data_IF_033420865373
#
_entry.id   IF_033420865373
#
_cell.length_a   1.000
_cell.length_b   1.000
_cell.length_c   1.000
_cell.angle_alpha   90.00
_cell.angle_beta   90.00
_cell.angle_gamma   90.00
#
_symmetry.space_group_name_H-M   'P 1'
#
loop_
_entity.id
_entity.type
_entity.pdbx_description
1 polymer ?
#
# COMPACT_ATOMS: atom_id res chain seq x y z
N UNK A 1 -8.09 6.23 -33.78
CA UNK A 1 -7.66 5.96 -32.23
C UNK A 1 -8.70 5.01 -31.60
N UNK A 2 -7.72 4.34 -31.05
CA UNK A 2 -8.26 2.93 -29.98
C UNK A 2 -8.71 3.91 -28.84
N UNK A 3 -9.70 3.05 -28.95
CA UNK A 3 -10.74 3.48 -27.97
C UNK A 3 -10.56 2.73 -26.89
N UNK A 4 -9.36 2.78 -26.14
CA UNK A 4 -9.15 2.11 -24.31
C UNK A 4 -8.04 3.18 -24.09
N UNK A 5 -7.95 3.38 -22.30
CA UNK A 5 -6.62 3.42 -21.94
C UNK A 5 -5.54 2.72 -21.42
N UNK A 6 -4.83 2.81 -21.44
CA UNK A 6 -3.70 1.59 -20.80
C UNK A 6 -3.27 2.03 -19.36
N UNK A 7 -3.67 0.94 -18.46
CA UNK A 7 -2.77 1.19 -16.83
C UNK A 7 -1.55 -0.11 -16.96
N UNK A 8 -0.96 0.16 -16.33
CA UNK A 8 0.27 -1.04 -15.63
C UNK A 8 0.38 -0.72 -14.60
N UNK A 9 0.17 -1.99 -14.07
CA UNK A 9 0.12 -1.64 -12.47
C UNK A 9 -1.09 -1.75 -11.94
N UNK A 10 -1.30 -2.99 -10.71
CA UNK A 10 -2.52 -3.45 -10.29
C UNK A 10 -2.65 -2.99 -8.89
N UNK A 11 -1.55 -1.63 -8.61
CA UNK A 11 -1.57 -1.90 -7.03
C UNK A 11 -2.38 -0.42 -6.72
N UNK A 12 -2.23 0.03 -5.66
CA UNK A 12 -3.34 1.00 -5.37
C UNK A 12 -3.56 2.37 -6.18
N UNK A 13 -2.35 2.72 -7.08
CA UNK A 13 -2.48 3.66 -7.75
C UNK A 13 -3.27 3.82 -9.31
N UNK A 14 -3.14 2.07 -9.80
CA UNK A 14 -3.20 1.36 -10.75
C UNK A 14 -4.98 1.51 -10.82
N UNK A 15 -4.91 0.62 -9.65
CA UNK A 15 -6.44 0.33 -9.42
C UNK A 15 -7.39 1.28 -9.49
N UNK A 16 -6.85 2.65 -8.25
CA UNK A 16 -7.54 4.07 -8.91
C UNK A 16 -7.46 4.39 -9.91
N UNK A 17 -6.89 4.83 -11.05
CA UNK A 17 -6.58 5.33 -12.05
C UNK A 17 -7.84 4.39 -13.10
N UNK A 18 -7.76 3.23 -12.87
CA UNK A 18 -8.50 1.79 -13.55
C UNK A 18 -9.98 2.31 -13.58
N UNK A 19 -10.32 2.40 -11.98
CA UNK A 19 -11.37 2.86 -11.51
C UNK A 19 -11.82 4.33 -12.23
N UNK A 20 -11.29 5.46 -12.22
CA UNK A 20 -11.75 6.71 -12.11
C UNK A 20 -11.97 7.09 -13.84
N UNK A 21 -10.92 6.17 -14.89
CA UNK A 21 -11.13 6.05 -16.02
C UNK A 21 -12.61 5.15 -16.39
N UNK A 22 -12.52 3.59 -15.90
CA UNK A 22 -13.32 3.13 -16.25
C UNK A 22 -15.37 4.32 -15.98
N UNK A 23 -15.36 5.09 -14.44
CA UNK A 23 -16.34 5.30 -14.23
C UNK A 23 -16.87 6.25 -15.35
N UNK A 24 -15.86 7.00 -16.22
CA UNK A 24 -15.78 7.89 -16.86
C UNK A 24 -16.28 7.12 -18.50
N UNK A 25 -16.85 6.21 -18.43
CA UNK A 25 -17.53 4.83 -19.67
C UNK A 25 -15.83 4.82 -20.86
N UNK A 26 -14.82 5.60 -20.03
CA UNK A 26 -13.54 4.76 -21.21
C UNK A 26 -13.01 3.69 -20.65
N UNK A 27 -13.34 2.97 -21.91
CA UNK A 27 -12.42 1.18 -21.98
C UNK A 27 -11.11 1.29 -21.27
N UNK A 28 -10.75 0.33 -20.35
CA UNK A 28 -9.71 0.71 -19.90
C UNK A 28 -8.92 -1.41 -19.84
N UNK A 29 -7.79 -1.34 -20.03
CA UNK A 29 -6.73 -2.42 -20.34
C UNK A 29 -6.18 -2.14 -19.38
N UNK A 30 -5.84 -3.36 -17.93
CA UNK A 30 -5.18 -3.12 -16.44
C UNK A 30 -4.06 -4.47 -16.61
N UNK A 31 -2.80 -3.75 -16.72
CA UNK A 31 -1.63 -5.00 -16.79
C UNK A 31 -1.36 -5.13 -15.74
N UNK A 32 -1.45 -6.24 -15.52
CA UNK A 32 -1.20 -7.00 -13.97
C UNK A 32 -0.11 -8.37 -13.71
N UNK A 33 1.32 -7.92 -13.16
CA UNK A 33 2.16 -9.12 -13.28
C UNK A 33 1.29 -10.32 -12.62
N UNK A 34 1.08 -9.96 -11.35
CA UNK A 34 0.13 -10.90 -10.67
C UNK A 34 -0.46 -11.78 -11.17
N UNK A 35 -0.50 -13.45 -11.10
CA UNK A 35 -0.49 -13.76 -10.10
C UNK A 35 1.31 -14.83 -11.09
N UNK A 36 1.36 -13.98 -12.17
CA UNK A 36 2.47 -14.53 -13.18
C UNK A 36 3.87 -14.43 -12.47
N UNK A 37 4.52 -13.38 -11.79
CA UNK A 37 5.42 -12.78 -11.43
C UNK A 37 4.62 -11.75 -10.00
N UNK A 38 5.73 -12.17 -9.01
CA UNK A 38 5.53 -11.14 -7.82
C UNK A 38 6.65 -10.80 -7.05
N UNK A 39 6.51 -9.21 -6.90
CA UNK A 39 7.66 -8.12 -6.29
C UNK A 39 7.74 -9.28 -5.18
N UNK A 40 8.96 -8.31 -3.95
CA UNK A 40 9.14 -9.17 -2.66
C UNK A 40 8.43 -9.30 -1.91
N UNK A 41 7.22 -8.01 -2.01
CA UNK A 41 6.51 -7.50 -0.75
C UNK A 41 5.22 -8.28 -1.24
N UNK A 42 4.89 -8.21 -2.14
CA UNK A 42 3.73 -8.79 -2.89
C UNK A 42 3.34 -10.60 -2.44
N UNK A 43 1.99 -10.84 -1.94
CA UNK A 43 1.80 -12.25 -1.37
C UNK A 43 0.69 -12.50 -2.19
N UNK A 44 -0.20 -12.24 -2.48
CA UNK A 44 -1.54 -12.50 -3.28
C UNK A 44 -1.91 -12.06 -4.50
N UNK A 45 -2.96 -12.48 -5.24
CA UNK A 45 -3.08 -12.65 -6.40
C UNK A 45 -4.13 -11.25 -6.66
N UNK A 46 -4.22 -10.61 -5.65
CA UNK A 46 -5.40 -9.71 -5.93
C UNK A 46 -4.74 -8.34 -6.63
N UNK A 47 -5.87 -6.96 -6.95
CA UNK A 47 -5.19 -5.86 -6.81
C UNK A 47 -5.56 -5.20 -5.73
N UNK A 48 -4.31 -3.86 -5.90
CA UNK A 48 -4.57 -3.15 -4.63
C UNK A 48 -4.02 -3.74 -3.00
N UNK A 49 -3.17 -4.60 -3.25
CA UNK A 49 -2.74 -5.37 -2.25
C UNK A 49 -2.05 -4.29 -1.11
N UNK A 50 -2.31 -4.29 0.02
CA UNK A 50 -1.52 -3.39 0.84
C UNK A 50 -0.71 -4.37 1.80
N UNK A 51 0.76 -3.57 1.52
CA UNK A 51 1.98 -4.40 2.10
C UNK A 51 2.36 -3.94 3.17
N UNK A 52 2.19 -2.76 3.23
CA UNK A 52 3.75 -2.40 4.48
C UNK A 52 2.60 -2.06 5.65
N UNK A 53 1.67 -1.80 6.08
CA UNK A 53 0.59 -1.77 7.11
C UNK A 53 -0.56 -1.63 6.36
N UNK A 54 -1.43 -2.24 7.86
CA UNK A 54 -3.33 -2.32 7.22
C UNK A 54 -3.50 -0.90 7.41
N UNK A 55 -2.87 0.35 7.58
CA UNK A 55 -3.33 1.53 7.78
C UNK A 55 -2.99 2.66 6.79
N UNK A 56 -4.13 3.18 6.62
CA UNK A 56 -4.59 4.31 5.58
C UNK A 56 -4.10 5.70 6.55
N UNK A 57 -3.62 5.67 7.31
CA UNK A 57 -3.36 6.74 8.68
C UNK A 57 -4.77 7.53 9.27
N UNK A 58 -4.22 8.71 10.54
CA UNK A 58 -5.39 9.43 10.71
C UNK A 58 -6.82 9.40 9.60
N UNK A 59 -7.77 9.18 10.35
CA UNK A 59 -9.37 9.73 9.16
C UNK A 59 -10.01 10.89 9.91
N UNK A 60 -8.98 11.82 10.77
CA UNK A 60 -9.63 12.82 11.32
C UNK A 60 -9.40 13.89 10.46
N UNK A 61 -10.35 14.97 10.13
CA UNK A 61 -10.52 15.71 9.04
C UNK A 61 -9.80 17.04 10.15
N UNK A 62 -9.11 17.35 10.67
CA UNK A 62 -8.28 18.29 11.40
C UNK A 62 -6.62 18.18 11.40
N UNK A 63 -6.31 16.74 10.91
CA UNK A 63 -4.95 16.40 10.14
C UNK A 63 -5.00 16.36 8.89
N UNK A 64 -3.89 16.44 8.29
CA UNK A 64 -3.52 16.31 6.90
C UNK A 64 -4.07 15.20 5.70
N UNK A 65 -3.65 13.88 6.86
CA UNK A 65 -4.06 12.80 6.22
C UNK A 65 -5.65 12.53 6.21
N UNK A 66 -5.98 12.85 6.92
CA UNK A 66 -7.85 12.83 7.23
C UNK A 66 -8.46 13.72 6.03
N UNK A 67 -8.08 15.08 6.22
CA UNK A 67 -8.23 16.45 5.05
C UNK A 67 -7.95 15.55 3.51
N UNK A 68 -7.06 14.94 3.53
CA UNK A 68 -6.62 14.30 2.10
C UNK A 68 -8.05 12.88 1.81
N UNK A 69 -8.38 12.10 2.70
CA UNK A 69 -9.70 11.21 2.31
C UNK A 69 -10.42 12.10 2.35
N UNK A 70 -10.63 13.19 2.69
CA UNK A 70 -12.40 13.59 2.42
C UNK A 70 -11.85 14.14 1.10
N UNK A 71 -11.42 14.71 1.01
CA UNK A 71 -11.02 15.29 -0.74
C UNK A 71 -10.87 13.99 -2.00
N UNK A 72 -10.37 12.94 -1.39
CA UNK A 72 -10.76 12.06 -1.87
C UNK A 72 -12.04 11.36 -2.18
N UNK A 73 -13.16 10.91 -0.99
CA UNK A 73 -14.46 10.87 -0.97
C UNK A 73 -14.96 11.57 -1.56
N UNK A 74 -14.53 12.96 -2.12
CA UNK A 74 -15.36 13.73 -2.74
C UNK A 74 -15.04 13.97 -4.39
N UNK A 75 -14.02 13.26 -4.37
CA UNK A 75 -13.47 12.89 -5.80
C UNK A 75 -14.29 11.41 -6.23
N UNK A 76 -14.77 10.60 -5.38
CA UNK A 76 -15.94 9.49 -5.16
C UNK A 76 -14.66 8.75 -5.91
N UNK A 77 -13.32 8.11 -4.73
CA UNK A 77 -12.37 7.57 -4.89
C UNK A 77 -12.94 6.17 -4.43
N UNK A 78 -12.39 5.25 -5.50
CA UNK A 78 -12.70 3.29 -5.07
C UNK A 78 -12.21 2.89 -3.94
N UNK A 79 -10.83 3.56 -3.74
CA UNK A 79 -10.09 2.99 -2.72
C UNK A 79 -10.57 3.58 -1.19
N UNK A 80 -11.19 4.59 -1.07
CA UNK A 80 -11.24 4.91 0.05
C UNK A 80 -12.66 5.00 0.57
N UNK A 81 -13.46 4.31 -0.55
CA UNK A 81 -15.09 3.85 -0.25
C UNK A 81 -14.60 2.40 0.29
N UNK A 82 -14.16 1.65 -0.51
CA UNK A 82 -13.48 0.27 -0.14
C UNK A 82 -13.15 0.21 1.40
N UNK A 83 -12.18 0.95 1.41
CA UNK A 83 -10.99 1.25 2.95
C UNK A 83 -12.16 1.45 4.12
N UNK A 84 -13.57 1.90 3.84
CA UNK A 84 -14.16 2.47 4.84
C UNK A 84 -15.18 1.40 4.93
N UNK A 85 -15.73 0.47 4.15
CA UNK A 85 -16.57 -0.51 3.96
C UNK A 85 -15.20 -1.44 4.64
N UNK A 86 -14.48 -1.92 4.56
CA UNK A 86 -13.56 -2.77 5.03
C UNK A 86 -12.68 -2.42 6.08
N UNK A 87 -13.02 -1.34 7.26
CA UNK A 87 -12.58 -0.58 8.09
C UNK A 87 -12.39 -2.19 9.14
N UNK A 88 -11.67 -1.98 10.14
CA UNK A 88 -11.60 -2.54 11.32
C UNK A 88 -11.33 -1.33 12.88
N UNK A 89 -11.73 -1.93 13.75
CA UNK A 89 -11.75 -0.73 15.13
C UNK A 89 -9.79 -0.31 14.83
N UNK A 90 -9.17 0.84 14.83
CA UNK A 90 -7.89 1.37 14.37
C UNK A 90 -7.95 2.59 15.49
N UNK A 91 -8.88 3.27 16.33
CA UNK A 91 -8.77 4.43 17.10
C UNK A 91 -9.25 5.21 16.45
N UNK A 92 -8.36 6.42 15.83
CA UNK A 92 -8.59 7.60 14.92
C UNK A 92 -8.02 7.27 13.45
N UNK A 93 -7.28 6.30 13.46
CA UNK A 93 -7.01 5.68 12.14
C UNK A 93 -7.81 4.80 11.15
N UNK A 94 -7.64 4.98 10.04
CA UNK A 94 -8.55 4.15 9.13
C UNK A 94 -7.69 2.67 8.70
N UNK A 95 -7.65 2.05 9.78
CA UNK A 95 -7.09 0.54 9.45
C UNK A 95 -8.58 -0.65 8.54
N UNK A 96 -8.14 -1.01 7.90
CA UNK A 96 -8.56 -2.37 6.84
C UNK A 96 -7.94 -3.79 7.34
N UNK A 97 -9.07 -4.85 6.89
CA UNK A 97 -8.67 -6.04 6.66
C UNK A 97 -8.06 -6.01 5.16
N UNK A 98 -6.77 -6.36 5.34
CA UNK A 98 -6.09 -6.51 4.15
C UNK A 98 -6.41 -6.88 2.94
N UNK A 99 -6.84 -8.42 3.41
CA UNK A 99 -7.38 -9.61 2.37
C UNK A 99 -8.93 -9.08 1.61
N UNK A 100 -9.72 -8.69 2.54
CA UNK A 100 -11.05 -8.58 2.05
C UNK A 100 -11.03 -7.19 1.33
N UNK A 101 -10.44 -5.87 2.03
CA UNK A 101 -9.77 -4.64 0.91
C UNK A 101 -9.61 -5.20 -0.62
N UNK A 102 -8.29 -5.89 -0.76
CA UNK A 102 -7.66 -5.89 -2.05
C UNK A 102 -8.64 -7.07 -2.69
N UNK A 103 -9.72 -7.70 -2.20
CA UNK A 103 -10.53 -8.75 -3.03
C UNK A 103 -11.49 -7.98 -3.32
N UNK A 104 -12.10 -6.94 -2.61
CA UNK A 104 -13.58 -6.51 -3.13
C UNK A 104 -13.10 -5.00 -4.23
N UNK A 105 -11.60 -4.58 -3.63
CA UNK A 105 -11.05 -3.64 -5.07
C UNK A 105 -11.28 -4.59 -6.61
N UNK A 106 -10.45 -5.73 -6.23
CA UNK A 106 -10.50 -6.95 -7.65
C UNK A 106 -11.75 -7.15 -8.09
N UNK A 107 -12.49 -6.93 -7.72
CA UNK A 107 -14.43 -7.70 -7.50
C UNK A 107 -14.63 -6.58 -8.90
N UNK A 108 -14.70 -5.37 -7.86
CA UNK A 108 -15.15 -4.24 -7.73
C UNK A 108 -14.45 -3.87 -9.42
N UNK A 109 -13.19 -3.94 -9.69
CA UNK A 109 -12.91 -3.85 -11.37
C UNK A 109 -13.08 -4.82 -12.17
N UNK A 110 -13.46 -5.98 -11.61
CA UNK A 110 -13.78 -7.51 -12.80
C UNK A 110 -14.98 -7.32 -12.90
N UNK A 111 -15.64 -6.87 -12.32
CA UNK A 111 -17.34 -6.38 -12.67
C UNK A 111 -17.93 -5.03 -13.22
N UNK A 112 -16.67 -4.48 -13.83
CA UNK A 112 -16.81 -3.46 -14.56
C UNK A 112 -17.05 -3.47 -15.90
N UNK A 113 -17.44 -3.80 -16.62
CA UNK A 113 -17.80 -4.30 -18.31
C UNK A 113 -16.94 -3.20 -19.12
N UNK A 114 -16.05 -2.26 -18.86
CA UNK A 114 -15.48 -1.61 -19.80
C UNK A 114 -13.68 -1.54 -19.13
N UNK A 115 -13.75 -2.70 -18.27
CA UNK A 115 -12.05 -3.00 -17.93
C UNK A 115 -12.01 -3.96 -18.01
N UNK A 116 -10.45 -4.58 -18.90
CA UNK A 116 -9.90 -5.50 -19.23
C UNK A 116 -8.76 -5.95 -17.97
N UNK A 117 -8.81 -7.03 -17.58
CA UNK A 117 -7.43 -7.22 -16.65
C UNK A 117 -7.19 -8.19 -17.18
N UNK A 118 -5.56 -7.75 -17.82
CA UNK A 118 -4.79 -8.39 -18.46
C UNK A 118 -3.11 -9.61 -17.25
N UNK A 119 -3.47 -10.45 -16.89
CA UNK A 119 -2.38 -10.89 -16.34
C UNK A 119 -0.98 -11.22 -16.89
N UNK A 120 -0.03 -10.06 -17.12
CA UNK A 120 1.29 -10.25 -17.93
C UNK A 120 2.11 -9.09 -17.27
N UNK A 121 3.17 -9.08 -17.21
CA UNK A 121 4.67 -8.23 -17.14
C UNK A 121 4.69 -7.51 -18.38
N UNK A 122 4.77 -5.91 -17.92
CA UNK A 122 5.12 -5.38 -19.41
C UNK A 122 6.69 -5.50 -19.20
N UNK A 123 7.78 -5.59 -19.96
CA UNK A 123 8.88 -5.76 -20.53
C UNK A 123 9.13 -7.15 -20.65
N UNK A 124 8.53 -8.36 -20.30
CA UNK A 124 8.78 -9.18 -20.89
C UNK A 124 8.60 -10.27 -22.11
N UNK A 125 8.28 -10.96 -22.91
CA UNK A 125 7.99 -11.79 -24.09
C UNK A 125 7.17 -10.94 -25.16
N UNK A 126 8.12 -10.10 -25.15
CA UNK A 126 8.37 -8.92 -26.28
C UNK A 126 7.28 -8.07 -26.29
N UNK A 127 6.18 -7.88 -25.03
CA UNK A 127 5.62 -6.86 -24.69
C UNK A 127 6.31 -5.48 -24.01
N UNK A 128 6.42 -4.24 -24.64
CA UNK A 128 6.92 -3.66 -24.40
C UNK A 128 6.36 -1.90 -23.80
N UNK A 129 6.77 -1.21 -23.14
CA UNK A 129 5.58 0.60 -23.02
C UNK A 129 6.19 0.65 -24.23
N UNK A 130 6.61 0.73 -25.50
CA UNK A 130 6.61 1.47 -26.93
C UNK A 130 5.54 0.76 -27.14
N UNK A 131 5.15 -1.06 -27.20
CA UNK A 131 4.07 -1.57 -27.97
C UNK A 131 2.96 -1.32 -27.97
N UNK A 132 2.89 -1.15 -26.59
CA UNK A 132 1.49 -1.05 -25.80
C UNK A 132 1.15 0.96 -25.67
N UNK A 133 2.14 1.58 -26.43
CA UNK A 133 1.92 3.22 -26.43
C UNK A 133 1.66 3.11 -27.89
N UNK A 134 2.09 2.33 -29.11
CA UNK A 134 1.28 2.53 -30.19
C UNK A 134 -0.74 2.69 -30.31
N UNK A 135 -0.83 1.79 -29.51
CA UNK A 135 -2.55 1.73 -28.75
C UNK A 135 -3.07 2.76 -28.28
N UNK A 136 -2.30 4.15 -27.70
CA UNK A 136 -3.10 5.22 -27.24
C UNK A 136 -1.86 5.53 -26.13
N UNK A 137 -2.86 5.95 -25.02
CA UNK A 137 -2.53 6.23 -23.62
C UNK A 137 -2.22 5.37 -22.76
N UNK A 138 -0.76 5.53 -22.36
CA UNK A 138 -0.72 4.41 -21.04
C UNK A 138 -0.25 5.48 -20.24
N UNK A 139 -0.30 4.72 -18.62
CA UNK A 139 -0.21 5.08 -17.36
C UNK A 139 0.21 4.17 -16.86
N UNK A 140 1.97 4.50 -15.98
CA UNK A 140 2.80 3.61 -15.45
C UNK A 140 2.34 3.86 -13.91
N UNK A 141 1.62 2.97 -13.38
CA UNK A 141 1.51 2.99 -12.04
C UNK A 141 1.83 2.17 -11.22
N UNK A 142 2.76 1.35 -11.49
CA UNK A 142 4.33 0.32 -10.22
C UNK A 142 4.39 0.54 -9.31
N UNK A 143 4.31 1.67 -8.85
CA UNK A 143 4.77 1.99 -7.75
C UNK A 143 6.06 1.85 -7.09
N UNK A 144 6.92 1.70 -5.97
CA UNK A 144 8.04 1.31 -5.96
C UNK A 144 8.52 0.37 -5.95
N UNK A 145 8.17 -0.71 -6.29
CA UNK A 145 8.31 -2.51 -6.88
C UNK A 145 8.44 -2.58 -8.41
N UNK A 146 8.49 -1.44 -8.97
CA UNK A 146 8.63 -2.04 -10.35
C UNK A 146 9.57 -2.79 -10.93
N UNK A 147 9.25 -4.13 -11.65
CA UNK A 147 9.82 -4.86 -12.19
C UNK A 147 11.32 -4.47 -12.51
N UNK A 148 12.35 -5.36 -12.72
CA UNK A 148 13.68 -4.53 -13.39
C UNK A 148 13.23 -4.21 -15.10
N UNK A 149 12.79 -5.37 -15.28
CA UNK A 149 12.42 -5.18 -17.29
C UNK A 149 11.92 -4.02 -17.36
N UNK A 150 11.10 -3.64 -16.59
CA UNK A 150 10.13 -2.45 -17.06
C UNK A 150 10.82 -1.21 -16.30
N UNK A 151 11.38 -1.11 -15.42
CA UNK A 151 12.57 -0.12 -14.77
C UNK A 151 13.51 0.14 -15.74
N UNK A 152 14.06 -0.76 -16.74
CA UNK A 152 14.60 -0.42 -17.54
C UNK A 152 14.50 0.18 -18.91
N UNK A 153 13.05 -0.53 -19.33
CA UNK A 153 12.49 0.37 -20.77
C UNK A 153 12.09 1.86 -20.18
N UNK A 154 11.96 2.05 -19.01
CA UNK A 154 11.56 3.04 -18.36
C UNK A 154 12.70 4.19 -18.46
N UNK A 155 13.86 3.92 -17.85
CA UNK A 155 15.36 4.10 -17.92
C UNK A 155 15.52 4.56 -19.65
N UNK A 156 15.13 3.91 -20.42
CA UNK A 156 15.55 3.52 -22.04
C UNK A 156 14.46 4.97 -22.45
N UNK A 157 13.04 5.39 -22.23
CA UNK A 157 12.36 6.33 -22.31
C UNK A 157 12.43 7.22 -21.88
N UNK A 158 12.99 7.77 -20.92
CA UNK A 158 13.22 8.82 -20.69
C UNK A 158 15.03 9.70 -20.70
N UNK A 159 15.48 8.56 -20.92
CA UNK A 159 16.90 8.63 -21.42
C UNK A 159 18.06 8.84 -20.29
N UNK A 160 17.33 8.92 -19.00
CA UNK A 160 18.36 8.99 -17.89
C UNK A 160 19.30 7.74 -18.25
N UNK A 161 20.38 7.88 -17.72
CA UNK A 161 21.23 6.96 -17.29
C UNK A 161 20.79 5.68 -16.49
N UNK A 162 20.83 3.97 -16.51
CA UNK A 162 20.62 3.16 -15.23
C UNK A 162 21.46 3.16 -14.74
N UNK A 163 21.82 3.93 -14.23
CA UNK A 163 22.76 4.12 -12.86
C UNK A 163 22.36 5.25 -11.76
N UNK A 164 20.86 5.67 -12.07
CA UNK A 164 20.28 6.08 -10.89
C UNK A 164 18.99 5.06 -10.61
N UNK A 165 19.39 4.64 -9.61
CA UNK A 165 18.50 3.28 -9.43
C UNK A 165 17.13 4.04 -8.05
N UNK A 166 16.03 3.61 -9.03
CA UNK A 166 14.86 3.90 -8.12
C UNK A 166 15.21 3.00 -6.97
N UNK A 167 16.09 2.87 -5.85
CA UNK A 167 16.10 2.83 -4.80
C UNK A 167 15.11 3.17 -3.57
N UNK A 168 14.24 2.25 -3.86
CA UNK A 168 13.16 2.09 -2.56
C UNK A 168 13.43 0.56 -1.86
N UNK A 169 14.38 -0.39 -2.29
CA UNK A 169 14.61 -1.23 -1.19
C UNK A 169 14.36 -0.94 0.08
N UNK A 170 15.08 -0.02 0.19
CA UNK A 170 15.87 0.41 1.76
C UNK A 170 14.23 0.43 2.70
N UNK A 171 12.90 1.62 1.70
CA UNK A 171 11.60 1.48 2.49
C UNK A 171 11.25 0.28 3.10
N UNK A 172 10.90 -0.73 2.62
CA UNK A 172 10.53 -2.25 2.74
C UNK A 172 11.29 -2.51 4.24
N UNK A 173 12.59 -2.73 4.41
CA UNK A 173 13.17 -3.23 5.40
C UNK A 173 13.20 -2.20 6.33
N UNK A 174 12.63 -1.18 6.52
CA UNK A 174 12.35 -0.17 7.58
C UNK A 174 11.10 -0.18 8.68
N UNK A 175 10.00 -1.00 8.03
CA UNK A 175 8.86 -1.09 8.52
C UNK A 175 8.78 -2.31 9.20
N UNK A 176 9.35 -2.92 10.36
CA UNK A 176 9.30 -3.43 11.09
C UNK A 176 8.71 -2.12 11.89
N UNK A 177 7.54 -1.82 12.36
CA UNK A 177 7.21 -0.74 12.93
C UNK A 177 7.13 -0.60 14.47
N UNK A 178 7.68 -0.39 15.25
CA UNK A 178 7.64 -0.51 16.14
C UNK A 178 7.08 0.63 17.26
N UNK A 179 5.87 0.12 17.07
CA UNK A 179 4.43 1.23 17.11
C UNK A 179 4.43 1.34 19.21
N UNK A 180 6.07 1.52 19.59
CA UNK A 180 5.91 2.18 21.22
C UNK A 180 6.15 3.95 20.48
N UNK A 181 4.86 4.41 20.44
CA UNK A 181 4.57 5.89 20.47
C UNK A 181 5.20 6.51 21.30
N UNK A 182 6.84 7.66 21.06
CA UNK A 182 7.69 8.30 22.18
C UNK A 182 6.57 8.79 22.96
N UNK A 183 5.34 9.36 22.49
CA UNK A 183 4.96 10.29 23.38
C UNK A 183 4.17 9.16 24.67
N UNK A 184 4.27 7.49 24.28
CA UNK A 184 3.57 7.05 25.05
C UNK A 184 4.87 6.41 26.07
N UNK A 185 5.70 6.30 25.70
CA UNK A 185 7.24 6.05 26.36
C UNK A 185 7.45 6.92 27.55
N UNK A 186 7.54 8.29 26.94
CA UNK A 186 7.11 9.49 27.80
C UNK A 186 6.10 9.29 29.35
N UNK A 187 4.94 9.37 29.18
CA UNK A 187 3.90 9.03 29.79
C UNK A 187 4.01 7.89 30.37
N UNK A 188 4.47 6.59 30.16
CA UNK A 188 4.78 5.92 30.77
C UNK A 188 6.03 5.52 32.22
N UNK A 189 6.38 7.01 32.50
CA UNK A 189 7.60 7.06 33.07
C UNK A 189 7.01 7.82 34.36
N UNK A 190 5.73 8.58 34.29
CA UNK A 190 5.55 9.38 35.32
C UNK A 190 4.17 8.96 35.83
N UNK A 191 3.16 7.79 35.51
CA UNK A 191 2.39 6.98 35.56
C UNK A 191 2.58 5.25 36.21
N UNK A 192 1.80 4.89 37.16
CA UNK A 192 1.99 4.00 37.72
C UNK A 192 1.24 2.87 36.26
N UNK A 193 1.90 1.92 36.07
CA UNK A 193 1.74 1.04 34.36
C UNK A 193 1.01 0.26 34.46
N UNK A 194 0.65 0.07 35.84
CA UNK A 194 -0.86 -1.36 36.67
C UNK A 194 -2.05 -0.34 36.05
N UNK A 195 -2.42 1.03 36.85
CA UNK A 195 -3.38 1.76 36.17
C UNK A 195 -3.25 2.40 34.93
N UNK A 196 -2.50 2.62 34.56
CA UNK A 196 -2.34 2.43 32.60
C UNK A 196 -2.82 1.36 32.30
N UNK A 197 -2.60 0.29 32.30
CA UNK A 197 -2.68 -1.05 31.77
C UNK A 197 -4.37 -1.33 32.45
N UNK A 198 -4.88 -0.98 33.39
CA UNK A 198 -6.22 -1.14 33.79
C UNK A 198 -7.23 -0.07 33.49
N UNK A 199 -6.68 1.59 32.94
CA UNK A 199 -7.61 2.49 31.77
C UNK A 199 -7.50 1.71 30.44
N UNK A 200 -6.51 0.64 29.88
CA UNK A 200 -6.85 1.06 28.51
C UNK A 200 -7.62 -0.80 28.02
N UNK A 201 -8.22 -1.50 29.50
CA UNK A 201 -8.63 -2.32 29.72
C UNK A 201 -10.44 -1.75 29.60
N UNK A 202 -10.80 -0.85 29.62
CA UNK A 202 -11.93 0.28 30.08
C UNK A 202 -12.09 0.94 28.67
N UNK A 203 -11.30 1.02 27.89
CA UNK A 203 -11.29 2.39 26.85
C UNK A 203 -11.58 0.68 25.85
N UNK A 204 -13.03 0.64 25.36
CA UNK A 204 -13.46 -0.30 24.67
C UNK A 204 -13.39 -0.07 23.42
N UNK A 205 -12.74 1.04 22.83
CA UNK A 205 -12.65 1.35 21.21
C UNK A 205 -10.58 1.09 21.31
N UNK A 206 -9.56 0.51 21.82
CA UNK A 206 -8.33 0.57 21.48
C UNK A 206 -8.26 -0.93 20.77
N UNK A 207 -8.35 -0.70 19.84
CA UNK A 207 -8.03 -1.50 18.13
C UNK A 207 -6.39 -2.23 18.51
N UNK A 208 -5.22 -1.59 19.41
CA UNK A 208 -4.00 -2.29 19.40
C UNK A 208 -3.51 -2.39 20.27
N UNK A 209 -2.76 -3.72 20.99
CA UNK A 209 -2.49 -4.30 21.77
C UNK A 209 -1.32 -3.30 22.14
N UNK A 210 -1.21 -2.44 23.00
CA UNK A 210 -0.33 -1.74 23.45
C UNK A 210 0.34 -2.58 24.87
N UNK A 211 1.58 -2.37 24.48
CA UNK A 211 2.45 -3.25 25.42
C UNK A 211 3.76 -2.51 25.90
N UNK A 212 2.87 -1.52 27.54
CA UNK A 212 3.87 -0.74 27.68
C UNK A 212 4.85 -0.97 28.72
N UNK A 213 6.09 -0.41 28.04
CA UNK A 213 7.47 -1.29 28.74
C UNK A 213 8.12 -0.07 30.21
N UNK A 214 8.07 -0.32 31.06
CA UNK A 214 8.96 0.65 32.29
C UNK A 214 10.44 0.64 31.53
N UNK A 215 11.73 1.55 32.00
CA UNK A 215 12.65 1.69 31.37
C UNK A 215 13.83 0.11 31.39
N UNK A 216 13.82 -0.55 32.34
CA UNK A 216 14.06 -1.68 32.35
C UNK A 216 13.81 -2.70 31.30
N UNK A 217 12.85 -2.52 31.20
CA UNK A 217 12.11 -3.59 30.45
C UNK A 217 12.40 -3.09 29.16
N UNK A 218 12.56 -2.06 28.66
CA UNK A 218 12.93 -1.44 27.08
C UNK A 218 13.87 -1.83 27.35
N UNK A 219 15.11 -1.16 28.26
CA UNK A 219 16.58 -1.49 28.00
C UNK A 219 17.07 -2.96 27.72
N UNK A 220 16.13 -3.66 28.16
CA UNK A 220 16.18 -5.15 27.98
C UNK A 220 16.15 -5.80 26.53
N UNK A 221 14.96 -5.46 26.32
CA UNK A 221 14.13 -5.60 24.83
C UNK A 221 14.89 -4.75 23.78
N UNK A 222 15.56 -3.63 23.87
CA UNK A 222 16.61 -3.12 23.21
C UNK A 222 17.64 -4.01 23.05
N UNK A 223 18.31 -4.21 24.01
CA UNK A 223 19.56 -5.10 24.18
C UNK A 223 19.24 -6.94 23.50
N UNK A 224 18.35 -7.61 23.86
CA UNK A 224 17.94 -8.37 23.00
C UNK A 224 17.71 -8.08 21.40
N UNK A 225 16.79 -7.20 20.77
CA UNK A 225 16.73 -6.92 19.83
C UNK A 225 18.40 -6.75 18.82
N UNK A 226 18.99 -5.69 19.50
CA UNK A 226 20.38 -5.50 18.61
C UNK A 226 20.99 -6.65 18.80
N UNK A 227 20.88 -7.28 19.86
CA UNK A 227 21.82 -8.71 19.43
C UNK A 227 21.20 -10.25 18.78
N UNK A 228 19.76 -9.71 18.30
CA UNK A 228 19.22 -11.11 17.82
C UNK A 228 19.83 -10.90 16.29
N UNK A 229 19.92 -12.31 16.02
CA UNK A 229 20.47 -12.92 14.72
C UNK A 229 19.09 -12.48 13.99
N UNK A 230 20.27 -11.75 12.81
CA UNK A 230 19.49 -10.84 11.63
C UNK A 230 19.61 -12.07 10.17
N UNK A 231 18.12 -12.26 10.17
CA UNK A 231 17.64 -13.42 8.99
C UNK A 231 18.08 -12.63 7.62
N UNK A 232 19.43 -13.44 7.01
CA UNK A 232 19.86 -12.77 5.80
C UNK A 232 18.86 -12.67 4.79
N UNK A 233 18.99 -11.46 4.35
CA UNK A 233 17.97 -11.19 2.98
C UNK A 233 18.23 -11.92 1.82
N UNK A 234 17.69 -12.68 1.31
CA UNK A 234 18.11 -13.20 -0.20
C UNK A 234 17.49 -12.42 -1.30
#
# INVERSE_FOLDING_TARGET
MNDFITVVGGGLAGSEATYQIAKRGIKVRLYEMKPNNFSPAHSNNNLAEIVCSNSFKSNLHTNACGLLKEELRNLDSLLIKVAGETAVPAGQALAVDREVFSKKVTETLENMGNVEIIRQEIGKDGLSVENIAKDGIVIIATGPLTSDALSKQILELTGEDAAAPIIFKDSIEMNIAFYGNRYEQERAKDEDVEEWKAKQKNDGDASYINLPMNKEEYEHFWNELVNAEVVELH
#
